data_IF_656576990647
#
_entry.id   IF_656576990647
#
_cell.length_a   1.000
_cell.length_b   1.000
_cell.length_c   1.000
_cell.angle_alpha   90.00
_cell.angle_beta   90.00
_cell.angle_gamma   90.00
#
_symmetry.space_group_name_H-M   'P 1'
#
loop_
_entity.id
_entity.type
_entity.pdbx_description
1 polymer ?
#
# COMPACT_ATOMS: atom_id res chain seq x y z
N UNK A 1 9.13 9.97 -31.19
CA UNK A 1 9.55 9.48 -30.73
C UNK A 1 8.93 8.31 -30.54
N UNK A 2 9.02 6.58 -30.74
CA UNK A 2 8.26 5.14 -30.51
C UNK A 2 9.23 4.65 -29.09
N UNK A 3 8.38 4.45 -28.01
CA UNK A 3 9.14 3.90 -26.91
C UNK A 3 9.66 2.01 -27.87
N UNK A 4 11.35 2.39 -27.50
CA UNK A 4 12.24 1.25 -27.82
C UNK A 4 11.77 0.14 -27.73
N UNK A 5 11.08 -0.39 -26.70
CA UNK A 5 10.27 -1.34 -25.99
C UNK A 5 9.68 -0.91 -24.91
N UNK A 6 8.09 -1.23 -25.70
CA UNK A 6 6.96 -1.15 -24.47
C UNK A 6 7.55 -2.20 -22.93
N UNK A 7 7.80 -3.46 -23.52
CA UNK A 7 7.43 -4.78 -22.49
C UNK A 7 9.02 -3.99 -21.51
N UNK A 8 9.95 -3.84 -21.85
CA UNK A 8 11.17 -3.24 -21.15
C UNK A 8 11.06 -2.21 -19.95
N UNK A 9 10.00 -1.20 -20.44
CA UNK A 9 9.87 -0.15 -19.84
C UNK A 9 8.70 -0.38 -18.89
N UNK A 10 7.88 -1.35 -18.91
CA UNK A 10 6.76 -1.95 -18.13
C UNK A 10 7.07 -3.02 -17.11
N UNK A 11 8.38 -3.64 -17.25
CA UNK A 11 9.32 -4.90 -16.58
C UNK A 11 10.02 -4.03 -15.65
N UNK A 12 10.64 -2.98 -15.78
CA UNK A 12 11.27 -1.94 -15.05
C UNK A 12 10.65 -1.06 -14.35
N UNK A 13 9.63 -0.21 -14.67
CA UNK A 13 9.06 0.22 -14.03
C UNK A 13 7.78 0.05 -12.88
N UNK A 14 7.02 -1.18 -13.32
CA UNK A 14 6.14 -1.77 -12.52
C UNK A 14 6.88 -1.75 -10.71
N UNK A 15 8.09 -2.67 -11.10
CA UNK A 15 8.40 -2.78 -9.50
C UNK A 15 9.23 -1.26 -8.94
N UNK A 16 9.86 -0.82 -9.84
CA UNK A 16 10.10 0.63 -8.91
C UNK A 16 9.22 1.63 -8.30
N UNK A 17 7.64 1.56 -9.42
CA UNK A 17 6.45 1.83 -8.53
C UNK A 17 6.44 1.36 -7.47
N UNK A 18 6.11 0.05 -7.28
CA UNK A 18 5.67 -1.05 -6.39
C UNK A 18 6.48 -0.92 -5.10
N UNK A 19 8.24 -0.58 -5.16
CA UNK A 19 9.18 -0.29 -3.90
C UNK A 19 9.23 1.02 -3.92
N UNK A 20 8.56 2.05 -4.70
CA UNK A 20 8.25 3.64 -3.90
C UNK A 20 6.97 3.71 -3.28
N UNK A 21 6.09 3.08 -3.64
CA UNK A 21 5.30 2.64 -2.39
C UNK A 21 5.39 2.32 -0.95
N UNK A 22 6.17 1.49 -1.20
CA UNK A 22 6.72 0.60 0.45
C UNK A 22 6.96 2.55 0.76
N UNK A 23 8.25 3.25 0.21
CA UNK A 23 8.28 4.61 1.47
C UNK A 23 7.07 5.72 1.38
N UNK A 24 6.46 5.51 0.26
CA UNK A 24 4.84 6.64 0.45
C UNK A 24 4.06 6.22 1.00
N UNK A 25 4.05 4.55 1.52
CA UNK A 25 2.89 4.02 2.83
C UNK A 25 3.77 4.81 4.22
N UNK A 26 5.11 4.50 4.60
CA UNK A 26 5.26 5.22 5.12
C UNK A 26 5.39 7.01 5.65
N UNK A 27 5.61 7.67 4.51
CA UNK A 27 4.78 9.08 3.99
C UNK A 27 3.86 9.35 5.03
N UNK A 28 2.77 8.63 4.43
CA UNK A 28 1.46 8.54 4.58
C UNK A 28 1.55 7.96 5.76
N UNK A 29 1.78 7.61 6.47
CA UNK A 29 1.72 7.03 8.03
C UNK A 29 2.48 8.10 8.77
N UNK A 30 3.46 9.04 8.42
CA UNK A 30 4.01 10.19 9.10
C UNK A 30 3.05 11.62 8.84
N UNK A 31 2.04 11.55 7.76
CA UNK A 31 1.37 12.32 7.43
C UNK A 31 -0.12 12.81 8.20
N UNK A 32 -0.75 11.34 8.48
CA UNK A 32 -1.44 11.05 9.29
C UNK A 32 -1.06 10.98 11.19
N UNK A 33 0.68 11.17 11.38
CA UNK A 33 0.79 11.10 12.67
C UNK A 33 0.49 12.97 12.71
N UNK A 34 1.21 13.18 11.65
CA UNK A 34 1.19 14.95 12.58
C UNK A 34 -0.14 15.59 11.75
N UNK A 35 -1.17 15.42 10.87
CA UNK A 35 -2.48 15.80 11.00
C UNK A 35 -3.16 15.06 12.14
N UNK A 36 -3.03 14.23 12.59
CA UNK A 36 -3.51 14.21 14.24
C UNK A 36 -3.28 14.44 15.80
N UNK A 37 -1.48 14.95 15.40
CA UNK A 37 -0.71 15.77 16.45
C UNK A 37 -0.58 16.85 16.40
N UNK A 38 -0.03 17.10 15.25
CA UNK A 38 0.49 18.36 15.39
C UNK A 38 2.39 17.91 15.36
N UNK A 39 2.86 17.02 15.23
CA UNK A 39 3.70 17.16 15.53
C UNK A 39 4.21 15.93 14.81
N UNK A 40 5.28 15.65 13.98
CA UNK A 40 6.18 14.33 13.36
C UNK A 40 7.01 13.67 15.18
N UNK A 41 6.33 12.50 15.19
CA UNK A 41 7.15 11.31 15.52
C UNK A 41 8.67 11.57 15.51
N UNK A 42 9.36 10.79 16.18
CA UNK A 42 10.94 11.06 15.17
C UNK A 42 11.46 9.74 16.44
N UNK A 43 12.58 8.98 15.71
CA UNK A 43 13.01 7.51 16.47
C UNK A 43 13.99 7.55 16.09
N UNK A 44 14.84 8.92 16.37
CA UNK A 44 16.10 9.24 16.23
C UNK A 44 16.36 10.58 15.25
N UNK A 45 17.05 10.48 13.97
CA UNK A 45 17.38 11.54 13.12
C UNK A 45 15.83 11.87 12.31
N UNK A 46 14.86 10.78 12.37
CA UNK A 46 13.35 11.25 11.48
C UNK A 46 12.37 10.33 12.20
N UNK A 47 11.34 10.00 11.50
CA UNK A 47 10.18 9.91 11.75
C UNK A 47 9.89 8.55 11.41
N UNK A 48 11.06 7.73 11.01
CA UNK A 48 11.21 6.89 10.16
C UNK A 48 12.68 5.41 11.17
N UNK A 49 12.39 4.54 11.33
CA UNK A 49 12.89 3.54 11.75
C UNK A 49 12.99 2.10 10.67
N UNK A 50 14.30 1.39 10.94
CA UNK A 50 14.28 0.08 10.03
C UNK A 50 13.96 -1.09 11.51
N UNK A 51 12.69 -1.75 11.54
CA UNK A 51 11.99 -2.54 12.02
C UNK A 51 11.80 -3.52 11.98
N UNK A 52 12.00 -4.83 12.42
CA UNK A 52 11.58 -6.29 12.42
C UNK A 52 11.97 -6.53 10.36
N UNK A 53 12.75 -6.12 10.31
CA UNK A 53 13.16 -6.54 8.30
C UNK A 53 12.57 -5.23 7.83
N UNK A 54 11.38 -4.38 8.17
CA UNK A 54 10.47 -3.25 7.67
C UNK A 54 11.47 -1.76 7.98
N UNK A 55 10.84 -0.74 6.79
CA UNK A 55 10.78 0.37 7.24
C UNK A 55 9.73 0.48 8.05
N UNK A 56 9.32 1.41 9.14
CA UNK A 56 8.25 1.73 9.59
C UNK A 56 8.39 3.06 10.58
N UNK A 57 7.01 3.59 10.44
CA UNK A 57 7.41 4.82 11.25
C UNK A 57 6.58 5.12 12.36
N UNK A 58 7.32 6.15 13.42
CA UNK A 58 7.22 6.62 14.16
C UNK A 58 5.58 6.97 15.18
N UNK A 59 5.16 6.86 16.21
CA UNK A 59 4.01 8.00 16.44
C UNK A 59 4.29 8.45 17.35
N UNK A 60 3.72 9.69 17.32
CA UNK A 60 3.91 10.60 18.51
C UNK A 60 2.92 10.62 19.70
N UNK A 61 1.73 9.69 19.50
CA UNK A 61 1.26 9.60 20.78
C UNK A 61 0.45 8.16 20.75
N UNK A 62 0.21 7.56 21.70
CA UNK A 62 -0.60 6.30 22.08
C UNK A 62 -2.03 6.30 21.56
N UNK A 63 -2.71 5.34 21.02
CA UNK A 63 -3.71 5.39 20.31
C UNK A 63 -3.48 6.12 19.06
N UNK A 64 -2.54 6.98 18.16
CA UNK A 64 -2.83 7.00 16.78
C UNK A 64 -2.43 5.74 15.82
N UNK A 65 -1.31 5.47 16.55
CA UNK A 65 -1.29 4.21 15.47
C UNK A 65 -2.43 2.86 15.53
N UNK A 66 -3.22 2.62 15.66
CA UNK A 66 -4.19 2.00 15.49
C UNK A 66 -5.34 2.51 14.56
N UNK A 67 -5.60 3.73 14.45
CA UNK A 67 -6.25 4.25 13.00
C UNK A 67 -5.44 4.74 12.09
N UNK A 68 -4.34 4.78 12.51
CA UNK A 68 -3.32 5.53 11.25
C UNK A 68 -2.97 3.95 10.48
N UNK A 69 -2.93 2.50 11.12
CA UNK A 69 -2.62 1.66 10.68
C UNK A 69 -3.86 0.91 10.05
N UNK A 70 -4.87 1.15 10.38
CA UNK A 70 -6.40 1.44 9.45
C UNK A 70 -6.11 1.70 8.37
N UNK A 71 -5.75 3.41 8.48
CA UNK A 71 -6.14 4.68 7.11
C UNK A 71 -5.49 4.15 6.42
N UNK A 72 -3.95 4.28 6.41
CA UNK A 72 -2.63 4.35 5.85
C UNK A 72 -2.20 3.15 4.50
N UNK A 73 -2.80 1.84 4.76
CA UNK A 73 -3.74 0.84 3.74
C UNK A 73 -4.57 0.85 2.94
N UNK A 74 -5.59 1.66 3.37
CA UNK A 74 -6.71 1.88 3.16
C UNK A 74 -6.15 2.92 1.48
N UNK A 75 -5.46 3.67 2.05
CA UNK A 75 -5.41 4.81 1.40
C UNK A 75 -4.04 4.37 0.03
N UNK A 76 -3.19 3.67 0.57
CA UNK A 76 -2.44 3.44 -0.67
C UNK A 76 -3.55 2.09 -1.60
N UNK A 77 -3.93 1.42 -1.00
CA UNK A 77 -5.22 0.80 -1.61
C UNK A 77 -5.71 1.37 -2.57
N UNK A 78 -6.29 2.63 -2.33
CA UNK A 78 -7.05 3.37 -3.01
C UNK A 78 -6.32 3.76 -3.79
N UNK A 79 -5.00 4.58 -3.59
CA UNK A 79 -3.95 5.18 -4.94
C UNK A 79 -3.78 3.99 -5.78
N UNK A 80 -3.54 2.76 -5.61
CA UNK A 80 -3.32 1.96 -6.57
C UNK A 80 -4.43 1.64 -7.28
N UNK A 81 -5.89 1.63 -6.94
CA UNK A 81 -7.31 1.76 -7.72
C UNK A 81 -7.07 2.74 -8.80
N UNK A 82 -6.80 3.93 -8.17
CA UNK A 82 -6.61 5.28 -8.99
C UNK A 82 -5.89 5.02 -10.48
N UNK A 83 -4.68 4.47 -9.67
CA UNK A 83 -3.37 4.18 -10.56
C UNK A 83 -3.73 3.19 -11.72
N UNK A 84 -4.69 2.17 -11.22
CA UNK A 84 -4.98 1.42 -12.27
C UNK A 84 -5.89 2.19 -13.53
N UNK A 85 -6.69 2.73 -12.82
CA UNK A 85 -8.04 3.13 -13.48
C UNK A 85 -7.52 4.59 -14.31
N UNK A 86 -6.73 5.15 -14.24
CA UNK A 86 -6.42 6.37 -14.87
C UNK A 86 -5.08 6.04 -15.95
N UNK A 87 -4.35 4.96 -15.87
CA UNK A 87 -3.56 4.52 -16.49
C UNK A 87 -3.88 4.89 -17.99
N UNK A 88 -4.99 4.44 -18.33
CA UNK A 88 -5.41 4.70 -19.62
C UNK A 88 -5.12 6.08 -20.62
N UNK A 89 -5.37 6.70 -19.60
CA UNK A 89 -4.72 8.59 -20.21
C UNK A 89 -3.56 8.60 -20.86
N UNK A 90 -2.38 7.58 -20.11
CA UNK A 90 -0.88 7.40 -20.39
C UNK A 90 -1.15 6.61 -21.75
N UNK A 91 -0.63 7.68 -22.91
CA UNK A 91 0.13 7.42 -24.51
C UNK A 91 1.11 6.38 -24.59
N UNK A 92 1.94 6.33 -23.74
CA UNK A 92 3.05 5.39 -23.51
C UNK A 92 2.88 3.98 -23.66
N UNK A 93 2.77 3.10 -24.24
CA UNK A 93 2.17 1.61 -23.59
C UNK A 93 2.90 1.13 -22.53
N UNK A 94 4.30 1.19 -22.77
CA UNK A 94 4.84 0.47 -21.32
C UNK A 94 4.79 1.24 -20.33
N UNK A 95 4.39 2.58 -20.17
CA UNK A 95 4.51 3.18 -18.83
C UNK A 95 2.99 2.82 -18.61
N UNK A 96 2.03 3.12 -19.46
CA UNK A 96 0.45 2.53 -18.88
C UNK A 96 0.33 0.96 -18.68
N UNK A 97 1.31 0.16 -18.98
CA UNK A 97 1.07 -1.23 -18.58
C UNK A 97 1.95 -1.49 -16.77
N UNK A 98 2.86 -0.69 -17.03
CA UNK A 98 3.88 -0.07 -15.66
C UNK A 98 2.43 0.32 -14.81
N UNK A 99 1.89 1.03 -15.09
CA UNK A 99 1.08 2.29 -14.17
C UNK A 99 -0.03 0.75 -13.53
N UNK A 100 -0.46 0.16 -14.55
CA UNK A 100 -1.71 -0.87 -14.46
C UNK A 100 -1.60 -1.68 -13.53
N UNK A 101 0.00 -2.16 -14.02
CA UNK A 101 0.40 -3.76 -12.73
C UNK A 101 0.82 -3.47 -11.22
N UNK A 102 1.64 -1.93 -11.62
CA UNK A 102 1.89 -1.66 -10.05
C UNK A 102 0.30 -1.09 -9.44
N UNK A 103 -0.34 -0.28 -10.02
CA UNK A 103 -1.46 -0.01 -9.68
C UNK A 103 -2.38 -1.30 -9.05
N UNK A 104 -2.51 -2.83 -9.42
CA UNK A 104 -2.96 -3.70 -9.09
C UNK A 104 -2.29 -4.64 -7.72
N UNK A 105 -1.26 -4.55 -8.20
CA UNK A 105 0.03 -4.96 -6.91
C UNK A 105 -0.28 -3.96 -5.87
N UNK A 106 -0.01 -2.81 -5.68
CA UNK A 106 -0.20 -2.37 -4.48
C UNK A 106 -1.71 -2.38 -3.82
N UNK A 107 -3.01 -2.32 -4.77
CA UNK A 107 -4.26 -2.66 -4.69
C UNK A 107 -4.02 -3.72 -3.74
N UNK A 108 -3.59 -5.01 -4.39
CA UNK A 108 -4.22 -6.13 -3.71
C UNK A 108 -3.11 -6.51 -2.46
N UNK A 109 -1.66 -6.06 -2.20
CA UNK A 109 -0.76 -6.12 -1.21
C UNK A 109 -1.47 -5.01 -0.17
N UNK A 110 -1.71 -3.82 -0.11
CA UNK A 110 -2.58 -2.48 0.69
C UNK A 110 -3.76 -3.44 1.12
N UNK A 111 -4.97 -3.96 0.14
CA UNK A 111 -5.93 -4.58 1.19
C UNK A 111 -5.94 -5.79 1.73
N UNK A 112 -5.03 -6.36 1.25
CA UNK A 112 -4.65 -7.57 2.23
C UNK A 112 -4.47 -7.36 3.43
N UNK A 113 -3.49 -6.64 3.70
CA UNK A 113 -2.38 -5.98 4.42
C UNK A 113 -3.84 -5.34 5.55
N UNK A 114 -4.64 -4.22 4.56
CA UNK A 114 -5.72 -3.97 5.48
C UNK A 114 -6.97 -4.95 6.04
N UNK A 115 -7.16 -5.77 5.38
CA UNK A 115 -7.89 -6.46 6.02
C UNK A 115 -7.16 -7.44 6.53
N UNK A 116 -5.97 -7.55 7.21
CA UNK A 116 -5.39 -8.42 8.04
C UNK A 116 -4.91 -9.61 7.71
N UNK A 117 -5.20 -10.41 6.15
CA UNK A 117 -5.18 -11.32 5.89
C UNK A 117 -3.61 -11.62 5.61
N UNK A 118 -2.80 -10.29 5.16
CA UNK A 118 -1.69 -10.75 4.94
C UNK A 118 -0.61 -9.89 6.19
N UNK A 119 0.31 -10.68 7.02
CA UNK A 119 1.26 -10.05 7.58
C UNK A 119 2.11 -10.58 7.38
N UNK A 120 3.77 -9.42 8.01
CA UNK A 120 5.02 -10.34 7.95
C UNK A 120 5.20 -10.99 8.58
N UNK A 121 6.05 -12.38 8.73
CA UNK A 121 6.42 -13.18 10.03
C UNK A 121 7.57 -12.77 10.60
N UNK A 122 7.12 -12.33 11.77
CA UNK A 122 8.61 -11.71 12.65
C UNK A 122 8.87 -13.18 13.62
N UNK A 123 9.60 -13.86 13.37
CA UNK A 123 10.53 -15.22 14.51
C UNK A 123 10.93 -14.60 15.60
N UNK A 124 10.55 -15.07 16.50
CA UNK A 124 10.92 -14.39 18.34
C UNK A 124 11.29 -15.98 19.01
N UNK A 125 11.87 -16.40 19.91
CA UNK A 125 11.99 -17.27 20.58
C UNK A 125 10.86 -17.82 20.97
N UNK A 126 9.30 -17.22 21.54
CA UNK A 126 8.60 -17.68 21.49
C UNK A 126 7.52 -18.30 20.10
N UNK A 127 8.28 -17.98 19.03
CA UNK A 127 7.40 -18.65 18.20
C UNK A 127 7.07 -17.23 17.35
N UNK A 128 6.74 -18.08 15.98
CA UNK A 128 6.07 -16.99 14.88
C UNK A 128 4.94 -16.33 15.14
N UNK A 129 5.09 -14.92 15.48
CA UNK A 129 4.26 -13.19 15.53
C UNK A 129 4.11 -13.00 14.09
N UNK A 130 2.86 -12.82 13.67
CA UNK A 130 2.18 -11.62 12.48
C UNK A 130 2.50 -10.35 12.69
N UNK A 131 2.69 -9.44 12.37
CA UNK A 131 2.97 -8.71 12.03
C UNK A 131 2.21 -7.31 10.96
N UNK A 132 1.59 -6.35 11.45
CA UNK A 132 0.88 -5.68 9.75
C UNK A 132 -0.04 -4.69 10.50
N UNK A 133 0.16 -3.96 9.44
CA UNK A 133 -1.30 -2.48 9.84
C UNK A 133 -2.42 -2.88 10.18
N UNK A 134 -3.44 -3.89 9.44
CA UNK A 134 -4.59 -4.30 9.21
C UNK A 134 -4.70 -5.47 10.72
N UNK A 135 -3.33 -6.19 11.43
CA UNK A 135 -3.65 -6.70 11.66
C UNK A 135 -3.93 -6.02 13.32
N UNK A 136 -2.70 -5.20 13.88
CA UNK A 136 -2.65 -4.07 14.91
C UNK A 136 -4.36 -3.84 14.66
N UNK A 137 -4.96 -2.85 13.72
CA UNK A 137 -5.66 -2.22 13.22
C UNK A 137 -7.33 -3.24 13.85
N UNK A 138 -7.30 -4.17 13.62
CA UNK A 138 -8.22 -5.23 13.88
C UNK A 138 -8.80 -5.65 15.38
N UNK A 139 -6.67 -6.14 15.78
CA UNK A 139 -6.71 -6.28 17.51
C UNK A 139 -7.52 -4.83 18.56
N UNK A 140 -6.92 -3.86 17.77
CA UNK A 140 -7.50 -2.21 18.35
C UNK A 140 -9.38 -1.92 18.44
N UNK A 141 -9.67 -2.65 16.87
CA UNK A 141 -11.20 -2.12 16.72
C UNK A 141 -12.20 -3.23 16.35
N UNK A 142 -11.69 -4.54 16.58
CA UNK A 142 -11.89 -6.23 16.48
C UNK A 142 -12.26 -6.56 14.45
N UNK A 143 -12.91 -7.10 14.17
CA UNK A 143 -12.90 -8.22 13.14
C UNK A 143 -13.45 -7.02 12.02
N UNK A 144 -14.63 -6.25 12.60
CA UNK A 144 -15.21 -5.26 11.10
C UNK A 144 -13.70 -4.04 10.49
N UNK A 145 -12.81 -3.93 11.37
CA UNK A 145 -12.03 -3.28 10.83
C UNK A 145 -10.79 -3.94 9.59
N UNK A 146 -11.63 -5.35 9.54
CA UNK A 146 -11.26 -5.76 8.19
C UNK A 146 -12.00 -5.51 6.91
N UNK A 147 -13.36 -5.04 6.88
CA UNK A 147 -14.66 -4.56 6.33
C UNK A 147 -13.73 -3.79 5.05
N UNK A 148 -13.65 -2.65 5.35
CA UNK A 148 -12.66 -1.71 4.20
C UNK A 148 -11.50 -2.18 3.37
N UNK A 149 -10.80 -3.16 3.72
CA UNK A 149 -9.65 -3.81 2.76
C UNK A 149 -10.25 -4.89 2.03
N UNK A 150 -11.29 -5.74 2.33
CA UNK A 150 -12.33 -6.67 2.00
C UNK A 150 -12.92 -5.77 0.42
N UNK A 151 -13.13 -4.58 1.00
CA UNK A 151 -14.26 -4.10 -0.31
C UNK A 151 -13.11 -3.53 -1.31
N UNK A 152 -11.97 -2.64 -0.66
CA UNK A 152 -11.19 -1.92 -1.64
C UNK A 152 -10.19 -3.21 -2.72
N UNK A 153 -10.44 -4.70 -2.24
CA UNK A 153 -10.01 -5.60 -3.01
C UNK A 153 -10.87 -5.98 -3.74
N UNK A 154 -12.24 -6.19 -3.59
CA UNK A 154 -13.43 -6.46 -4.50
C UNK A 154 -13.64 -5.17 -5.41
N UNK A 155 -13.41 -4.14 -5.23
CA UNK A 155 -13.56 -2.89 -6.16
C UNK A 155 -12.15 -2.88 -7.20
N UNK A 156 -11.14 -3.39 -6.54
CA UNK A 156 -9.69 -2.78 -7.47
C UNK A 156 -9.69 -4.32 -8.19
N UNK A 157 -10.63 -5.39 -8.03
CA UNK A 157 -10.31 -6.36 -8.92
C UNK A 157 -11.16 -6.08 -10.31
N UNK A 158 -12.63 -5.20 -9.69
CA UNK A 158 -13.35 -5.70 -10.87
C UNK A 158 -12.71 -4.00 -11.64
N UNK A 159 -12.31 -2.75 -11.08
CA UNK A 159 -11.53 -1.98 -11.52
C UNK A 159 -10.39 -2.76 -12.78
N UNK A 160 -9.54 -3.67 -12.43
CA UNK A 160 -8.44 -4.41 -13.07
C UNK A 160 -9.34 -4.92 -14.31
N UNK A 161 -10.38 -6.23 -14.05
CA UNK A 161 -11.27 -7.12 -14.83
C UNK A 161 -11.73 -5.91 -15.98
N UNK A 162 -12.28 -4.79 -15.80
CA UNK A 162 -12.64 -3.59 -16.48
C UNK A 162 -11.06 -2.68 -17.54
N UNK A 163 -10.26 -2.89 -17.08
CA UNK A 163 -9.20 -2.27 -17.36
C UNK A 163 -8.23 -3.55 -18.53
N UNK A 164 -8.61 -4.87 -18.26
CA UNK A 164 -7.94 -5.94 -19.30
C UNK A 164 -8.84 -6.06 -20.07
N UNK A 165 -10.13 -6.41 -19.91
CA UNK A 165 -10.66 -6.44 -20.99
C UNK A 165 -11.44 -5.68 -22.18
N UNK A 166 -11.01 -4.04 -22.01
CA UNK A 166 -10.64 -2.76 -22.64
C UNK A 166 -9.70 -3.01 -23.96
N UNK A 167 -8.34 -3.87 -23.34
CA UNK A 167 -7.47 -4.06 -24.00
C UNK A 167 -7.04 -4.89 -24.68
N UNK A 168 -8.10 -6.10 -24.99
CA UNK A 168 -8.82 -6.94 -25.95
C UNK A 168 -9.32 -6.57 -27.17
N UNK A 169 -10.43 -5.14 -26.64
CA UNK A 169 -10.86 -4.66 -27.95
C UNK A 169 -10.64 -3.53 -28.51
#
# INVERSE_FOLDING_TARGET
MGERDPFLVAFVLAPALVVAEIVLHEVVHAAIDYAASGTLAACGLGPWTYHAGRLATCYSSPGVGAWNNLLTPLLMATAGILTMRYSVTVSRTGVRWALLTAGAAVTLYESLYAAAIWGMPLVRPSGVVYQGDGIDAVEAFGPGAMVPGVVLFAVGFWVLVGRVDEAER
#
